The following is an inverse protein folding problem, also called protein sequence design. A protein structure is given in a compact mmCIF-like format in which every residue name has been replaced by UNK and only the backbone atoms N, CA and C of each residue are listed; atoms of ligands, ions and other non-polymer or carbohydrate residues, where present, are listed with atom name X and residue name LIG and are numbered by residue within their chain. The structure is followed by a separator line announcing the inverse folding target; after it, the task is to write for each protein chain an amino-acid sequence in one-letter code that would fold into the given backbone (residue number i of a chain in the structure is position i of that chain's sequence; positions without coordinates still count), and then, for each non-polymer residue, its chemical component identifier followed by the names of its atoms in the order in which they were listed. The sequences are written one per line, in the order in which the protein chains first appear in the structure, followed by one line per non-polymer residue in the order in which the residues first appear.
data_IF_018374703967
#
_entry.id   IF_018374703967
#
_cell.length_a   1.000
_cell.length_b   1.000
_cell.length_c   1.000
_cell.angle_alpha   90.00
_cell.angle_beta   90.00
_cell.angle_gamma   90.00
#
_symmetry.space_group_name_H-M   'P 1'
#
loop_
_entity.id
_entity.type
_entity.pdbx_description
1 polymer ?
#
# COMPACT_ATOMS: atom_id res chain seq x y z
N UNK A 1 -18.49 -17.62 -21.78
CA UNK A 1 -16.69 -17.58 -22.23
C UNK A 1 -16.42 -17.14 -20.16
N UNK A 2 -15.55 -18.36 -19.58
CA UNK A 2 -15.01 -17.48 -17.97
C UNK A 2 -14.25 -16.18 -18.25
N UNK A 3 -15.12 -15.67 -16.92
CA UNK A 3 -14.21 -14.67 -16.46
C UNK A 3 -12.50 -14.36 -16.86
N UNK A 4 -11.60 -13.40 -17.80
CA UNK A 4 -10.53 -13.64 -17.55
C UNK A 4 -9.60 -13.30 -15.74
N UNK A 5 -8.68 -13.97 -15.69
CA UNK A 5 -8.45 -13.85 -14.23
C UNK A 5 -7.58 -12.75 -14.40
N UNK A 6 -7.68 -12.12 -13.16
CA UNK A 6 -7.39 -10.86 -12.84
C UNK A 6 -6.39 -11.06 -11.76
N UNK A 7 -4.82 -10.28 -12.11
CA UNK A 7 -3.51 -10.95 -11.00
C UNK A 7 -3.27 -9.43 -10.27
N UNK A 8 -2.70 -9.39 -9.42
CA UNK A 8 -3.09 -8.71 -8.50
C UNK A 8 -1.15 -8.80 -8.15
N UNK A 9 -0.55 -7.61 -7.85
CA UNK A 9 0.69 -8.07 -7.25
C UNK A 9 1.15 -7.53 -5.78
N UNK A 10 1.29 -7.48 -5.18
CA UNK A 10 1.09 -6.92 -3.81
C UNK A 10 2.52 -6.77 -3.26
N UNK A 11 3.03 -6.01 -2.61
CA UNK A 11 4.39 -5.63 -2.08
C UNK A 11 4.29 -4.85 -1.28
N UNK A 12 5.27 -4.78 0.19
CA UNK A 12 4.90 -4.28 1.27
C UNK A 12 6.33 -3.79 2.10
N UNK A 13 6.24 -3.01 2.68
CA UNK A 13 7.55 -2.57 3.87
C UNK A 13 8.35 -2.64 2.82
N UNK A 14 8.45 -1.09 2.20
CA UNK A 14 9.68 -0.90 1.00
C UNK A 14 10.67 -0.20 1.80
N UNK A 15 10.44 0.81 3.32
CA UNK A 15 11.14 1.46 4.38
C UNK A 15 12.13 2.18 3.27
N UNK A 16 11.70 2.79 2.73
CA UNK A 16 12.37 4.09 1.67
C UNK A 16 13.33 4.94 2.47
N UNK A 17 14.44 4.96 2.58
CA UNK A 17 15.58 6.12 3.29
C UNK A 17 16.05 6.92 2.14
N UNK A 18 16.51 8.22 2.70
CA UNK A 18 16.80 9.30 1.93
C UNK A 18 18.49 8.82 0.86
N UNK A 19 18.49 9.23 -0.27
CA UNK A 19 19.66 8.75 -1.26
C UNK A 19 20.86 8.20 -0.72
N UNK A 20 20.93 7.30 -0.78
CA UNK A 20 22.90 6.74 -0.19
C UNK A 20 22.52 6.37 1.21
N UNK A 21 21.57 6.41 1.59
CA UNK A 21 21.33 5.94 3.36
C UNK A 21 20.50 4.56 3.21
N UNK A 22 21.34 3.62 3.92
CA UNK A 22 21.04 2.13 4.15
C UNK A 22 19.87 2.19 5.58
N UNK A 23 18.66 1.15 5.23
CA UNK A 23 18.01 0.82 6.20
C UNK A 23 19.19 -0.19 7.06
N UNK A 24 18.86 0.31 8.31
CA UNK A 24 19.64 -0.67 9.27
C UNK A 24 20.74 -0.58 9.31
N UNK A 25 21.47 0.39 8.43
CA UNK A 25 23.13 0.18 7.92
C UNK A 25 23.32 -0.65 7.14
N UNK A 26 22.87 -1.23 6.47
CA UNK A 26 23.17 -2.92 5.67
C UNK A 26 22.50 -3.55 4.68
N UNK A 27 21.22 -2.97 4.23
CA UNK A 27 20.01 -2.87 3.77
C UNK A 27 19.74 -1.53 2.73
N UNK A 28 20.38 -1.68 1.22
CA UNK A 28 19.81 -0.94 0.28
C UNK A 28 18.25 -1.31 -0.15
N UNK A 29 17.02 -0.54 0.65
CA UNK A 29 15.92 -0.59 0.38
C UNK A 29 15.66 0.00 -1.05
N UNK A 30 16.32 1.04 -1.16
CA UNK A 30 15.63 1.52 -2.68
C UNK A 30 16.68 0.97 -4.05
N UNK A 31 17.30 -0.33 -3.75
CA UNK A 31 17.64 -1.17 -5.38
C UNK A 31 17.00 -2.15 -5.19
N UNK A 32 16.74 -2.84 -4.13
CA UNK A 32 15.57 -3.78 -3.77
C UNK A 32 14.16 -3.37 -4.42
N UNK A 33 14.02 -1.97 -4.56
CA UNK A 33 12.75 -1.63 -4.98
C UNK A 33 12.96 -1.58 -6.62
N UNK A 34 14.09 -0.93 -7.08
CA UNK A 34 14.39 -0.99 -8.48
C UNK A 34 14.14 -2.16 -8.96
N UNK A 35 15.13 -3.15 -8.58
CA UNK A 35 15.15 -4.04 -8.99
C UNK A 35 13.57 -5.30 -8.66
N UNK A 36 12.73 -4.67 -7.70
CA UNK A 36 11.21 -4.99 -7.71
C UNK A 36 10.31 -4.77 -9.11
N UNK A 37 10.80 -3.20 -8.81
CA UNK A 37 9.61 -2.98 -10.28
C UNK A 37 10.15 -3.19 -11.79
N UNK A 38 11.68 -3.38 -12.25
CA UNK A 38 12.39 -4.33 -13.15
C UNK A 38 11.53 -5.46 -13.28
N UNK A 39 11.23 -6.20 -12.19
CA UNK A 39 11.06 -7.87 -12.11
C UNK A 39 9.24 -7.65 -12.11
N UNK A 40 8.23 -6.77 -11.74
CA UNK A 40 6.89 -6.53 -12.60
C UNK A 40 6.58 -6.16 -13.28
N UNK A 41 7.44 -5.22 -14.11
CA UNK A 41 7.46 -4.66 -15.41
C UNK A 41 7.92 -5.92 -16.54
N UNK A 42 8.36 -6.71 -16.15
CA UNK A 42 9.06 -8.33 -16.85
C UNK A 42 8.12 -9.01 -16.80
N UNK A 43 7.15 -9.05 -15.51
CA UNK A 43 6.63 -10.47 -15.20
C UNK A 43 5.63 -11.03 -16.51
N UNK A 44 5.38 -11.96 -17.08
CA UNK A 44 4.73 -13.08 -18.09
C UNK A 44 4.11 -13.93 -16.71
N UNK A 45 2.40 -13.88 -17.74
CA UNK A 45 1.30 -12.52 -18.10
C UNK A 45 1.45 -11.28 -16.80
N UNK A 46 1.65 -10.45 -17.26
CA UNK A 46 1.95 -9.41 -16.59
C UNK A 46 0.59 -9.17 -15.72
N UNK A 47 0.85 -8.39 -14.58
CA UNK A 47 -0.18 -8.14 -13.31
C UNK A 47 -1.04 -6.92 -13.93
N UNK A 48 -2.31 -7.05 -13.23
CA UNK A 48 -3.14 -6.07 -14.04
C UNK A 48 -3.10 -4.78 -12.79
N UNK A 49 -2.37 -5.11 -11.70
CA UNK A 49 -2.55 -4.03 -10.61
C UNK A 49 -1.36 -4.59 -9.66
N UNK A 50 -1.09 -3.53 -9.12
CA UNK A 50 0.33 -3.61 -8.17
C UNK A 50 -0.70 -2.63 -6.81
N UNK A 51 -0.33 -3.73 -5.35
CA UNK A 51 -1.16 -3.08 -4.02
C UNK A 51 0.47 -2.93 -3.25
N UNK A 52 0.38 -1.61 -2.73
CA UNK A 52 1.37 -1.29 -1.95
C UNK A 52 1.16 -1.51 -0.34
N UNK A 53 0.95 -2.15 0.17
CA UNK A 53 0.28 -2.89 1.55
C UNK A 53 0.86 -1.88 3.08
N UNK A 54 1.73 -1.01 2.84
CA UNK A 54 2.19 -0.32 3.78
C UNK A 54 3.88 -0.19 4.07
N UNK A 55 4.27 0.75 5.05
CA UNK A 55 5.52 1.03 5.12
C UNK A 55 6.51 1.41 4.14
N UNK A 56 5.69 1.87 3.24
CA UNK A 56 6.72 2.74 2.27
C UNK A 56 7.76 3.48 2.61
N UNK A 57 8.19 4.50 3.59
CA UNK A 57 9.01 5.31 3.83
C UNK A 57 9.15 4.29 5.41
N UNK A 58 10.60 4.49 5.62
CA UNK A 58 11.26 4.31 6.77
C UNK A 58 10.84 5.80 8.00
N UNK A 59 11.21 6.46 7.84
CA UNK A 59 11.15 8.19 8.94
C UNK A 59 10.22 9.31 7.95
N UNK A 60 8.95 9.02 8.30
CA UNK A 60 8.24 9.73 7.27
C UNK A 60 8.69 11.11 7.18
N UNK A 61 9.33 11.31 5.87
CA UNK A 61 9.97 12.79 5.68
C UNK A 61 9.34 13.31 4.18
N UNK A 62 9.29 14.52 3.70
CA UNK A 62 9.29 14.30 1.83
C UNK A 62 10.19 13.67 1.28
N UNK A 63 11.49 13.92 1.83
CA UNK A 63 12.68 14.00 1.35
C UNK A 63 12.48 12.28 0.67
N UNK A 64 12.24 11.07 2.13
CA UNK A 64 11.52 9.81 1.49
C UNK A 64 10.88 9.53 0.61
N UNK A 65 9.66 10.61 0.55
CA UNK A 65 8.47 10.57 -0.18
C UNK A 65 8.71 10.82 -1.35
N UNK A 66 9.63 11.86 -1.65
CA UNK A 66 9.88 12.08 -3.00
C UNK A 66 10.62 11.27 -3.75
N UNK A 67 11.83 10.52 -3.01
CA UNK A 67 12.78 9.47 -3.58
C UNK A 67 12.04 8.34 -3.95
N UNK A 68 10.90 7.51 -3.36
CA UNK A 68 10.14 6.82 -3.61
C UNK A 68 9.32 7.00 -4.64
N UNK A 69 8.90 7.73 -4.77
CA UNK A 69 8.32 8.40 -6.26
C UNK A 69 9.22 8.36 -7.53
N UNK A 70 10.49 8.94 -7.29
CA UNK A 70 11.34 8.30 -8.52
C UNK A 70 11.39 7.11 -8.56
N UNK A 71 11.43 6.12 -7.82
CA UNK A 71 11.69 4.77 -7.83
C UNK A 71 10.92 4.62 -8.45
N UNK A 72 9.39 4.56 -7.88
CA UNK A 72 8.05 4.06 -8.56
C UNK A 72 8.03 4.37 -9.87
N UNK A 73 8.50 5.94 -10.38
CA UNK A 73 8.15 6.09 -11.73
C UNK A 73 8.12 5.05 -13.14
N UNK A 74 9.55 4.48 -12.87
CA UNK A 74 9.62 3.24 -14.35
C UNK A 74 8.62 2.33 -14.12
N UNK A 75 7.59 2.17 -13.23
CA UNK A 75 6.70 0.93 -12.73
C UNK A 75 5.42 1.53 -14.22
N UNK A 76 5.42 0.17 -15.03
CA UNK A 76 4.60 0.74 -16.10
C UNK A 76 2.62 -0.19 -15.53
N UNK A 77 2.72 -0.48 -14.30
CA UNK A 77 1.71 -0.75 -13.64
C UNK A 77 1.02 -0.12 -12.96
N UNK A 78 -0.45 0.24 -13.34
CA UNK A 78 -1.14 0.75 -12.36
C UNK A 78 -0.82 0.77 -10.84
N UNK A 79 -1.09 1.05 -9.95
CA UNK A 79 -0.71 0.86 -8.34
C UNK A 79 -1.16 1.64 -7.78
N UNK A 80 -1.51 1.34 -6.05
CA UNK A 80 -2.31 2.16 -5.17
C UNK A 80 -1.78 1.61 -3.95
N UNK A 81 -1.81 2.43 -2.74
CA UNK A 81 -0.61 1.85 -1.68
C UNK A 81 -1.45 2.78 -0.33
N UNK A 82 -1.42 2.09 0.57
CA UNK A 82 -1.80 2.55 1.93
C UNK A 82 -0.78 2.63 3.00
N UNK A 83 -0.89 3.33 4.36
CA UNK A 83 0.19 3.78 5.28
C UNK A 83 0.53 2.49 6.13
N UNK A 84 1.31 1.91 6.58
CA UNK A 84 2.22 1.35 8.01
C UNK A 84 2.15 2.23 8.64
N UNK A 85 2.86 1.64 9.68
CA UNK A 85 3.21 2.58 11.13
C UNK A 85 4.23 2.89 11.28
N UNK A 86 5.12 2.90 10.13
CA UNK A 86 6.22 3.96 9.85
C UNK A 86 6.01 5.12 8.71
N UNK A 87 4.41 5.18 8.30
CA UNK A 87 4.07 6.50 7.36
C UNK A 87 3.55 7.83 7.88
N UNK A 88 3.54 8.40 6.89
CA UNK A 88 2.60 9.84 7.52
C UNK A 88 1.46 9.57 6.57
N UNK A 89 0.11 9.96 7.14
CA UNK A 89 -1.08 10.11 6.35
C UNK A 89 -1.22 11.10 5.60
N UNK A 90 -0.59 12.65 6.38
CA UNK A 90 -0.14 13.72 5.77
C UNK A 90 0.52 13.72 4.60
N UNK A 91 1.35 13.29 4.34
CA UNK A 91 3.00 13.48 3.47
C UNK A 91 2.86 12.19 2.58
N UNK A 92 2.35 11.47 2.98
CA UNK A 92 1.81 10.27 1.81
C UNK A 92 0.38 11.28 1.05
N UNK A 93 -0.34 11.42 1.55
CA UNK A 93 -1.89 12.13 0.96
C UNK A 93 -1.24 13.44 0.31
N UNK A 94 0.26 13.97 0.38
CA UNK A 94 0.58 15.28 -0.66
C UNK A 94 1.88 14.19 -1.79
N UNK A 95 2.28 13.34 -0.97
CA UNK A 95 3.31 13.10 -2.10
C UNK A 95 2.25 11.81 -3.26
N UNK A 96 1.27 11.53 -3.14
CA UNK A 96 0.28 10.65 -4.24
C UNK A 96 -1.29 11.97 -4.39
N UNK A 97 -1.02 13.08 -4.50
CA UNK A 97 -2.37 13.84 -4.81
C UNK A 97 -3.24 13.23 -5.90
N UNK A 98 -2.75 12.27 -6.75
CA UNK A 98 -3.82 11.58 -7.93
C UNK A 98 -4.39 10.15 -7.26
N UNK A 99 -4.29 10.09 -5.66
CA UNK A 99 -4.88 8.54 -5.51
C UNK A 99 -6.02 9.09 -5.05
N UNK A 100 -6.99 8.03 -5.73
CA UNK A 100 -8.91 8.18 -5.37
C UNK A 100 -8.73 8.48 -3.77
N UNK A 101 -8.59 8.48 -2.83
CA UNK A 101 -8.83 8.74 -1.10
C UNK A 101 -10.15 8.56 -0.83
N UNK A 102 -10.77 7.85 -0.12
CA UNK A 102 -12.13 8.07 0.10
C UNK A 102 -12.43 9.38 0.69
N UNK A 103 -11.70 10.11 1.68
CA UNK A 103 -12.03 11.04 1.95
C UNK A 103 -10.78 12.60 2.06
N UNK A 104 -10.86 13.42 2.17
CA UNK A 104 -9.96 14.91 2.08
C UNK A 104 -9.06 14.79 3.05
N UNK A 105 -9.06 14.14 4.44
CA UNK A 105 -8.86 14.36 5.16
C UNK A 105 -9.21 12.86 6.25
N UNK A 106 -8.06 12.15 7.52
CA UNK A 106 -7.85 11.43 8.00
C UNK A 106 -7.55 9.99 6.93
N UNK A 107 -7.56 8.55 7.50
CA UNK A 107 -7.59 7.69 6.60
C UNK A 107 -7.32 7.50 5.27
N UNK A 108 -6.88 6.66 4.79
CA UNK A 108 -6.03 6.78 3.41
C UNK A 108 -6.78 5.86 2.60
N UNK A 109 -8.22 5.55 2.94
CA UNK A 109 -8.69 4.41 2.69
C UNK A 109 -9.13 4.44 0.84
N UNK A 110 -9.26 3.44 0.19
CA UNK A 110 -9.12 3.47 -1.01
C UNK A 110 -10.07 2.49 -1.77
N UNK A 111 -10.53 2.54 -3.05
CA UNK A 111 -11.54 1.42 -3.28
C UNK A 111 -10.80 1.61 -4.99
N UNK A 112 -10.63 0.17 -5.54
CA UNK A 112 -10.16 -0.06 -6.96
C UNK A 112 -10.90 -0.74 -7.49
N UNK A 113 -11.54 -0.49 -8.83
CA UNK A 113 -12.32 -1.69 -9.15
C UNK A 113 -11.44 -2.27 -10.46
N UNK A 114 -11.33 -3.41 -10.36
CA UNK A 114 -11.04 -4.20 -11.48
C UNK A 114 -11.20 -5.68 -12.22
N UNK A 115 -11.65 -5.51 -13.77
CA UNK A 115 -12.00 -6.96 -14.06
C UNK A 115 -13.40 -7.89 -12.92
N UNK A 116 -13.61 -6.57 -12.70
CA UNK A 116 -15.38 -7.22 -11.79
C UNK A 116 -14.77 -7.51 -10.33
N UNK A 117 -13.99 -7.10 -9.90
CA UNK A 117 -12.92 -7.16 -8.57
C UNK A 117 -12.86 -5.79 -8.00
N UNK A 118 -13.26 -6.38 -7.01
CA UNK A 118 -13.12 -4.93 -6.02
C UNK A 118 -11.93 -4.92 -5.09
N UNK A 119 -10.42 -4.18 -5.04
CA UNK A 119 -9.66 -4.08 -4.41
C UNK A 119 -10.18 -3.05 -3.13
N UNK A 120 -10.17 -3.41 -1.94
CA UNK A 120 -10.32 -2.31 -0.87
C UNK A 120 -9.74 -2.22 0.08
N UNK A 121 -8.34 -1.08 0.19
CA UNK A 121 -7.48 -1.03 0.99
C UNK A 121 -7.87 -0.19 1.82
N UNK A 122 -7.58 -0.67 3.03
CA UNK A 122 -7.50 -0.04 4.21
C UNK A 122 -6.49 0.33 4.83
N UNK A 123 -6.61 2.05 5.63
CA UNK A 123 -5.97 2.36 6.26
C UNK A 123 -6.13 1.76 7.52
N UNK A 124 -4.82 1.35 8.37
CA UNK A 124 -4.66 0.80 9.63
C UNK A 124 -3.98 1.03 10.18
N UNK A 125 -3.32 2.02 9.63
CA UNK A 125 -2.57 2.70 10.91
C UNK A 125 -2.68 3.40 11.71
N UNK A 126 -2.34 3.83 12.75
CA UNK A 126 -2.06 4.77 14.41
C UNK A 126 -0.80 5.44 14.74
N UNK A 127 -0.98 6.92 14.39
CA UNK A 127 -0.08 7.94 14.52
C UNK A 127 0.87 7.68 15.79
N UNK A 128 2.24 7.56 15.54
CA UNK A 128 3.07 6.98 16.45
C UNK A 128 3.07 6.00 17.10
N UNK A 129 2.76 4.69 16.77
CA UNK A 129 2.48 3.08 17.30
C UNK A 129 2.46 2.36 16.47
N UNK A 130 2.90 1.00 16.85
CA UNK A 130 3.31 0.25 15.94
C UNK A 130 2.61 -1.01 15.41
N UNK A 131 0.98 -0.85 16.26
CA UNK A 131 -0.24 -1.46 16.11
C UNK A 131 -1.43 -1.12 15.55
N UNK A 132 -1.80 -1.92 14.46
CA UNK A 132 -2.85 -0.92 13.32
C UNK A 132 -4.23 -0.93 14.26
N UNK A 133 -5.21 -0.03 13.76
CA UNK A 133 -7.00 -0.23 14.43
C UNK A 133 -7.20 0.30 12.73
N UNK A 134 -8.66 -0.28 13.01
CA UNK A 134 -9.51 0.10 12.08
C UNK A 134 -10.96 1.30 12.84
N UNK A 135 -10.63 2.62 12.68
CA UNK A 135 -11.46 3.41 13.18
C UNK A 135 -13.03 3.25 12.82
N UNK A 136 -13.21 3.88 13.96
CA UNK A 136 -15.18 3.90 13.56
C UNK A 136 -15.36 4.47 11.66
N UNK A 137 -14.93 5.67 11.28
CA UNK A 137 -15.43 6.00 10.18
C UNK A 137 -14.51 5.42 9.07
N UNK A 138 -13.32 4.13 9.42
CA UNK A 138 -13.07 3.38 8.53
C UNK A 138 -13.93 2.28 8.13
N UNK A 139 -14.03 1.56 9.59
CA UNK A 139 -15.76 0.77 9.16
C UNK A 139 -17.02 0.80 8.55
N UNK A 140 -17.26 2.26 9.18
CA UNK A 140 -18.56 2.68 8.23
C UNK A 140 -18.18 2.73 7.00
N UNK A 141 -17.06 3.21 6.20
CA UNK A 141 -17.18 3.51 4.98
C UNK A 141 -16.74 2.33 4.12
N UNK A 142 -15.92 1.36 5.03
CA UNK A 142 -15.67 -0.05 4.26
C UNK A 142 -17.06 -0.77 4.50
N UNK A 143 -18.00 -0.86 5.12
CA UNK A 143 -19.63 -1.02 5.16
C UNK A 143 -20.48 -0.88 3.89
N UNK A 144 -20.57 0.49 3.66
CA UNK A 144 -20.66 1.21 2.84
C UNK A 144 -20.05 0.85 1.15
N UNK A 145 -18.60 0.51 1.66
CA UNK A 145 -18.67 0.06 -0.07
C UNK A 145 -18.88 -0.91 -0.25
N UNK A 146 -18.77 -2.21 0.54
CA UNK A 146 -18.92 -3.71 0.48
C UNK A 146 -20.46 -3.76 -0.08
N UNK A 147 -21.12 -2.87 0.75
CA UNK A 147 -23.19 -2.53 0.60
C UNK A 147 -22.93 -2.29 -1.09
N UNK A 148 -22.25 -1.05 -1.22
CA UNK A 148 -22.36 -1.13 -2.73
C UNK A 148 -22.23 -1.88 -3.80
N UNK A 149 -21.50 -2.75 -3.77
CA UNK A 149 -21.06 -3.81 -4.63
C UNK A 149 -20.80 -5.33 -4.34
N UNK A 150 -22.48 -5.68 -3.47
CA UNK A 150 -22.71 -6.65 -2.94
C UNK A 150 -22.42 -7.60 -4.07
N UNK A 151 -22.87 -7.76 -5.60
CA UNK A 151 -22.12 -8.49 -6.59
C UNK A 151 -21.12 -9.18 -6.90
N UNK A 152 -20.18 -8.15 -6.23
CA UNK A 152 -18.99 -8.25 -6.77
C UNK A 152 -18.03 -9.00 -5.80
N UNK A 153 -17.07 -10.04 -5.98
CA UNK A 153 -15.79 -10.14 -4.70
C UNK A 153 -15.20 -9.11 -4.62
N UNK A 154 -14.77 -8.67 -3.65
CA UNK A 154 -13.58 -8.13 -3.16
C UNK A 154 -12.67 -8.84 -2.18
N UNK A 155 -11.32 -8.40 -2.51
CA UNK A 155 -10.30 -8.55 -1.94
C UNK A 155 -9.73 -7.02 -0.67
N UNK A 156 -9.32 -7.32 0.66
CA UNK A 156 -9.57 -6.20 1.03
C UNK A 156 -7.61 -6.46 1.61
N UNK A 157 -7.22 -5.04 1.61
CA UNK A 157 -5.63 -5.23 1.93
C UNK A 157 -5.65 -4.31 3.01
N UNK A 158 -4.40 -3.99 4.21
CA UNK A 158 -4.33 -3.35 5.30
C UNK A 158 -3.29 -4.41 5.78
N UNK A 159 -2.26 -3.23 6.44
CA UNK A 159 -0.64 -3.37 6.63
C UNK A 159 -1.02 -4.04 7.51
N UNK A 160 -1.49 -3.78 8.93
CA UNK A 160 -1.42 -4.63 10.16
C UNK A 160 -2.51 -5.91 10.20
N UNK A 161 -1.89 -6.86 10.74
CA UNK A 161 -2.92 -7.99 10.85
C UNK A 161 -4.04 -8.01 11.31
N UNK A 162 -5.07 -8.49 10.81
CA UNK A 162 -6.41 -8.26 11.49
C UNK A 162 -6.67 -9.30 13.27
N UNK A 163 -6.09 -10.04 13.13
CA UNK A 163 -6.13 -10.89 14.52
C UNK A 163 -4.80 -11.19 14.69
N UNK A 164 -4.33 -11.59 16.04
CA UNK A 164 -2.88 -12.08 16.67
C UNK A 164 -2.44 -13.30 16.01
N UNK A 165 -1.42 -13.21 15.60
CA UNK A 165 -0.82 -13.94 14.69
C UNK A 165 0.33 -13.97 16.01
N UNK A 166 0.64 -15.74 15.98
CA UNK A 166 1.87 -15.69 16.72
C UNK A 166 2.90 -15.78 15.92
N UNK A 167 3.30 -15.02 14.69
CA UNK A 167 4.38 -15.37 13.83
C UNK A 167 4.76 -13.61 13.80
N UNK A 168 5.73 -13.66 13.34
CA UNK A 168 6.37 -12.25 13.40
C UNK A 168 6.57 -11.34 14.22
N UNK A 169 6.49 -11.99 15.37
CA UNK A 169 6.50 -10.69 16.64
C UNK A 169 8.34 -10.75 16.54
N UNK A 170 9.03 -11.10 15.60
CA UNK A 170 10.93 -10.98 15.55
C UNK A 170 11.50 -9.81 15.37
N UNK A 171 11.81 -9.31 16.20
CA UNK A 171 12.55 -7.86 16.49
C UNK A 171 11.68 -6.78 16.41
N UNK A 172 11.29 -5.95 17.69
CA UNK A 172 11.75 -5.01 17.65
C UNK A 172 13.18 -4.96 18.77
#
# INVERSE_FOLDING_TARGET
MSPKPVRIAQISDLHIKPPGVLAYGRVDTARALEHCVDALNEFKPAPDFVVISGDLADTPTSEEYDYLKRLLAPLKLPFAGIPGNHDSRELMRTAFPQADYAVASGPLNQRVEIGGLDLVLLDSSVSGKPYGELEAPTLQWLQATLASSADRPALLFLHHPPFKTEIGRAHV
#
